data_IF_457715015208
#
_entry.id   IF_457715015208
#
_cell.length_a   1.000
_cell.length_b   1.000
_cell.length_c   1.000
_cell.angle_alpha   90.00
_cell.angle_beta   90.00
_cell.angle_gamma   90.00
#
_symmetry.space_group_name_H-M   'P 1'
#
loop_
_entity.id
_entity.type
_entity.pdbx_description
1 polymer ?
#
# COMPACT_ATOMS: atom_id res chain seq x y z
N UNK A 1 77.41 12.82 -9.02
CA UNK A 1 76.38 11.67 -9.29
C UNK A 1 75.53 11.68 -8.40
N UNK A 2 75.51 11.82 -6.75
CA UNK A 2 74.71 11.59 -6.34
C UNK A 2 73.33 12.31 -6.21
N UNK A 3 73.29 13.83 -7.01
CA UNK A 3 72.13 14.69 -6.65
C UNK A 3 71.14 14.56 -8.06
N UNK A 4 71.12 14.14 -8.89
CA UNK A 4 70.70 13.47 -9.81
C UNK A 4 69.93 12.66 -9.93
N UNK A 5 70.15 10.96 -8.78
CA UNK A 5 69.87 9.62 -8.79
C UNK A 5 68.28 10.74 -7.74
N UNK A 6 68.91 11.05 -6.70
CA UNK A 6 68.00 11.64 -5.89
C UNK A 6 66.83 12.58 -6.21
N UNK A 7 67.04 13.32 -7.43
CA UNK A 7 66.25 14.35 -8.05
C UNK A 7 64.87 12.89 -8.89
N UNK A 8 65.98 11.86 -9.18
CA UNK A 8 64.74 11.48 -10.27
C UNK A 8 64.21 10.26 -9.47
N UNK A 9 64.71 9.58 -8.48
CA UNK A 9 63.51 9.18 -7.33
C UNK A 9 62.66 9.90 -6.56
N UNK A 10 62.99 11.41 -6.26
CA UNK A 10 61.94 12.02 -6.07
C UNK A 10 60.78 12.18 -7.09
N UNK A 11 61.12 12.68 -8.21
CA UNK A 11 60.35 12.79 -9.25
C UNK A 11 59.35 10.77 -10.04
N UNK A 12 59.82 10.09 -9.61
CA UNK A 12 59.62 8.93 -9.80
C UNK A 12 58.19 8.92 -8.57
N UNK A 13 58.71 8.85 -7.33
CA UNK A 13 57.71 8.42 -6.42
C UNK A 13 56.77 9.24 -6.37
N UNK A 14 56.53 11.13 -6.77
CA UNK A 14 55.69 11.88 -7.06
C UNK A 14 54.44 11.64 -8.31
N UNK A 15 55.63 10.76 -9.15
CA UNK A 15 54.09 10.12 -10.32
C UNK A 15 53.98 8.85 -9.71
N UNK A 16 54.70 8.08 -9.27
CA UNK A 16 53.68 7.41 -8.48
C UNK A 16 52.71 7.47 -7.69
N UNK A 17 52.31 8.80 -6.49
CA UNK A 17 51.21 9.19 -6.31
C UNK A 17 50.50 9.56 -6.52
N UNK A 18 50.58 10.49 -7.90
CA UNK A 18 49.69 11.12 -8.72
C UNK A 18 48.96 10.26 -9.36
N UNK A 19 49.57 8.90 -9.87
CA UNK A 19 49.23 7.52 -10.64
C UNK A 19 47.97 7.08 -9.54
N UNK A 20 48.07 7.16 -8.55
CA UNK A 20 47.47 6.35 -7.59
C UNK A 20 46.13 7.52 -7.18
N UNK A 21 46.46 8.77 -7.41
CA UNK A 21 45.46 9.75 -6.83
C UNK A 21 43.74 9.38 -8.14
N UNK A 22 45.17 9.81 -8.98
CA UNK A 22 44.02 9.41 -10.69
C UNK A 22 43.36 8.26 -10.46
N UNK A 23 43.68 7.06 -10.45
CA UNK A 23 43.39 6.05 -9.91
C UNK A 23 41.83 6.38 -8.95
N UNK A 24 42.49 6.31 -7.90
CA UNK A 24 41.38 6.54 -6.89
C UNK A 24 40.36 7.67 -6.90
N UNK A 25 40.79 8.84 -7.65
CA UNK A 25 39.55 9.54 -7.95
C UNK A 25 38.51 9.19 -9.03
N UNK A 26 38.91 8.35 -10.28
CA UNK A 26 38.11 7.97 -10.96
C UNK A 26 37.09 6.72 -10.18
N UNK A 27 37.70 6.03 -9.35
CA UNK A 27 36.63 5.20 -8.74
C UNK A 27 35.05 6.22 -8.06
N UNK A 28 36.08 7.31 -7.18
CA UNK A 28 34.94 7.48 -7.17
C UNK A 28 33.95 8.69 -7.49
N UNK A 29 34.51 8.85 -8.99
CA UNK A 29 33.76 9.33 -9.89
C UNK A 29 32.57 8.41 -10.42
N UNK A 30 33.03 6.69 -10.65
CA UNK A 30 31.88 5.95 -10.53
C UNK A 30 31.41 5.85 -9.84
N UNK A 31 31.24 5.97 -8.56
CA UNK A 31 30.64 5.64 -7.49
C UNK A 31 29.92 6.49 -7.19
N UNK A 32 30.06 7.88 -7.73
CA UNK A 32 29.08 9.17 -7.25
C UNK A 32 28.44 8.82 -8.97
N UNK A 33 28.57 8.47 -9.92
CA UNK A 33 27.86 7.98 -11.15
C UNK A 33 27.05 6.87 -11.08
N UNK A 34 27.20 6.11 -10.20
CA UNK A 34 26.25 4.86 -10.02
C UNK A 34 25.22 5.45 -8.71
N UNK A 35 25.69 6.32 -8.01
CA UNK A 35 24.34 7.02 -6.57
C UNK A 35 23.65 7.73 -7.93
N UNK A 36 23.83 8.68 -8.82
CA UNK A 36 23.19 9.35 -9.24
C UNK A 36 21.81 9.13 -10.29
N UNK A 37 22.96 7.80 -10.96
CA UNK A 37 21.44 6.79 -11.95
C UNK A 37 20.72 5.79 -10.67
N UNK A 38 21.45 5.81 -9.99
CA UNK A 38 20.03 5.05 -9.17
C UNK A 38 19.23 5.83 -8.71
N UNK A 39 19.61 7.32 -8.06
CA UNK A 39 18.79 8.32 -7.61
C UNK A 39 17.77 8.90 -9.43
N UNK A 40 18.27 8.80 -10.06
CA UNK A 40 17.34 9.43 -11.28
C UNK A 40 16.39 8.19 -12.29
N UNK A 41 16.92 6.69 -11.66
CA UNK A 41 15.68 5.57 -11.59
C UNK A 41 14.69 5.91 -10.52
N UNK A 42 14.97 6.47 -9.42
CA UNK A 42 14.03 6.53 -7.95
C UNK A 42 13.43 7.76 -8.42
N UNK A 43 13.80 8.83 -8.91
CA UNK A 43 12.52 9.44 -9.98
C UNK A 43 11.89 9.47 -10.36
N UNK A 44 12.30 8.45 -11.62
CA UNK A 44 11.60 8.07 -12.61
C UNK A 44 10.56 6.68 -12.22
N UNK A 45 10.82 6.35 -11.38
CA UNK A 45 9.84 5.04 -10.77
C UNK A 45 8.65 6.03 -9.54
N UNK A 46 9.49 6.94 -9.42
CA UNK A 46 8.09 7.91 -8.83
C UNK A 46 7.54 8.55 -9.48
N UNK A 47 7.53 9.23 -10.56
CA UNK A 47 6.91 9.80 -11.62
C UNK A 47 5.74 9.15 -12.72
N UNK A 48 6.42 7.56 -12.78
CA UNK A 48 5.94 6.73 -12.77
C UNK A 48 4.68 6.09 -12.27
N UNK A 49 4.50 5.90 -10.90
CA UNK A 49 3.57 5.69 -9.93
C UNK A 49 2.90 7.05 -9.81
N UNK A 50 3.01 7.87 -9.68
CA UNK A 50 2.08 9.44 -9.62
C UNK A 50 1.41 9.76 -10.82
N UNK A 51 1.75 9.25 -12.05
CA UNK A 51 1.27 8.83 -13.61
C UNK A 51 0.22 8.02 -13.45
N UNK A 52 1.17 6.74 -13.29
CA UNK A 52 -0.49 5.64 -13.20
C UNK A 52 -1.45 5.82 -12.25
N UNK A 53 -1.51 6.72 -10.64
CA UNK A 53 -1.74 7.10 -10.17
C UNK A 53 -2.77 8.11 -10.23
N UNK A 54 -2.63 9.16 -11.09
CA UNK A 54 -3.50 9.64 -11.38
C UNK A 54 -4.07 9.18 -12.87
N UNK A 55 -3.66 8.43 -13.33
CA UNK A 55 -4.54 7.83 -14.88
C UNK A 55 -5.56 7.27 -14.25
N UNK A 56 -5.53 6.30 -12.62
CA UNK A 56 -6.07 5.82 -12.41
C UNK A 56 -7.48 6.63 -11.67
N UNK A 57 -6.95 7.14 -10.74
CA UNK A 57 -7.96 8.38 -10.50
C UNK A 57 -8.86 9.33 -11.13
N UNK A 58 -8.55 9.38 -12.68
CA UNK A 58 -9.10 9.93 -13.28
C UNK A 58 -10.12 8.73 -13.81
N UNK A 59 -9.74 7.34 -14.06
CA UNK A 59 -10.51 6.53 -14.47
C UNK A 59 -11.69 5.92 -13.81
N UNK A 60 -11.33 6.39 -12.70
CA UNK A 60 -12.25 6.30 -11.02
C UNK A 60 -13.27 7.14 -11.60
N UNK A 61 -12.76 8.41 -11.73
CA UNK A 61 -13.96 9.81 -11.88
C UNK A 61 -14.79 9.66 -12.70
N UNK A 62 -13.90 9.25 -13.55
CA UNK A 62 -14.82 9.06 -15.19
C UNK A 62 -15.78 7.43 -14.69
N UNK A 63 -15.62 6.97 -14.23
CA UNK A 63 -16.48 5.84 -14.11
C UNK A 63 -17.48 5.64 -13.10
N UNK A 64 -17.33 6.67 -12.09
CA UNK A 64 -18.27 7.73 -10.92
C UNK A 64 -19.70 8.58 -11.90
N UNK A 65 -18.74 9.36 -12.72
CA UNK A 65 -19.71 9.97 -13.54
C UNK A 65 -20.38 9.25 -14.29
N UNK A 66 -19.91 8.09 -14.65
CA UNK A 66 -20.98 7.12 -15.80
C UNK A 66 -21.78 6.76 -15.11
N UNK A 67 -21.81 6.07 -13.62
CA UNK A 67 -22.73 5.73 -13.20
C UNK A 67 -23.50 6.22 -12.55
N UNK A 68 -23.54 7.75 -12.31
CA UNK A 68 -24.31 8.70 -11.50
C UNK A 68 -25.41 9.21 -12.39
N UNK A 69 -24.62 9.15 -14.09
CA UNK A 69 -25.52 9.65 -15.43
C UNK A 69 -26.82 8.14 -15.39
N UNK A 70 -25.98 7.03 -15.26
CA UNK A 70 -26.99 5.85 -15.59
C UNK A 70 -27.83 6.10 -14.68
N UNK A 71 -27.91 6.20 -13.23
CA UNK A 71 -28.88 6.22 -12.28
C UNK A 71 -29.77 7.68 -12.25
N UNK A 72 -29.28 8.89 -12.93
CA UNK A 72 -30.36 9.52 -13.19
C UNK A 72 -30.87 9.83 -14.18
N UNK A 73 -30.79 8.58 -15.68
CA UNK A 73 -31.22 8.24 -16.66
C UNK A 73 -32.60 6.92 -16.46
N UNK A 74 -31.92 5.75 -15.01
CA UNK A 74 -33.03 5.51 -14.64
C UNK A 74 -34.03 5.60 -14.02
N UNK A 75 -34.03 7.35 -13.10
CA UNK A 75 -34.81 7.40 -12.86
C UNK A 75 -35.94 8.61 -13.64
N UNK A 76 -35.81 8.70 -14.78
CA UNK A 76 -36.47 9.58 -15.82
C UNK A 76 -37.14 8.89 -16.77
N UNK A 77 -37.63 7.52 -16.44
CA UNK A 77 -38.36 6.50 -16.92
C UNK A 77 -39.47 6.15 -16.22
N UNK A 78 -41.29 7.06 -16.83
CA UNK A 78 -42.14 7.27 -16.13
C UNK A 78 -42.60 5.05 -16.22
N UNK A 79 -42.74 5.31 -14.69
CA UNK A 79 -43.78 3.94 -14.09
C UNK A 79 -44.86 3.87 -14.67
N UNK A 80 -44.83 3.09 -15.37
CA UNK A 80 -46.44 2.41 -15.98
C UNK A 80 -46.98 1.63 -14.55
N UNK A 81 -48.10 2.19 -13.93
CA UNK A 81 -48.77 1.11 -13.28
C UNK A 81 -49.83 0.09 -13.75
N UNK A 82 -49.85 -1.14 -13.48
CA UNK A 82 -51.25 -1.80 -12.64
C UNK A 82 -50.65 -2.44 -11.69
N UNK A 83 -51.48 -2.92 -10.66
CA UNK A 83 -51.10 -3.75 -9.62
C UNK A 83 -52.04 -4.91 -9.65
N UNK A 84 -51.44 -6.05 -8.79
CA UNK A 84 -52.23 -7.33 -8.23
C UNK A 84 -50.91 -7.81 -7.23
N UNK A 85 -51.48 -8.00 -5.92
CA UNK A 85 -51.51 -8.96 -4.85
C UNK A 85 -50.13 -9.77 -5.14
N UNK A 86 -50.30 -10.17 -3.51
CA UNK A 86 -49.90 -11.28 -3.41
C UNK A 86 -48.58 -11.47 -2.58
N UNK A 87 -47.60 -11.33 -1.38
CA UNK A 87 -46.60 -12.84 -0.90
C UNK A 87 -45.44 -12.10 -0.62
N UNK A 88 -44.89 -11.98 0.31
CA UNK A 88 -44.06 -12.18 1.37
C UNK A 88 -42.53 -12.47 0.41
N UNK A 89 -41.50 -11.47 0.53
CA UNK A 89 -40.36 -11.99 1.05
C UNK A 89 -39.21 -10.73 1.22
N UNK A 90 -39.48 -10.53 2.99
CA UNK A 90 -38.64 -9.03 3.21
C UNK A 90 -37.06 -8.96 2.53
N UNK A 91 -36.48 -8.27 1.41
CA UNK A 91 -35.26 -7.83 1.06
C UNK A 91 -35.03 -6.56 1.90
N UNK A 92 -34.56 -6.88 3.37
CA UNK A 92 -33.72 -5.81 4.16
C UNK A 92 -32.75 -5.38 3.66
N UNK A 93 -32.80 -4.69 2.61
CA UNK A 93 -31.44 -3.62 2.27
C UNK A 93 -31.22 -2.90 3.74
N UNK A 94 -30.31 -3.66 4.03
CA UNK A 94 -28.96 -3.04 5.05
C UNK A 94 -28.58 -2.08 4.68
N UNK A 95 -29.18 -0.87 5.09
CA UNK A 95 -27.95 0.23 5.29
C UNK A 95 -26.76 0.06 5.96
N UNK A 96 -25.59 -0.08 5.42
CA UNK A 96 -24.43 -0.02 6.53
C UNK A 96 -24.70 0.88 7.88
N UNK A 97 -24.89 0.12 8.86
CA UNK A 97 -24.98 0.50 10.33
C UNK A 97 -23.92 1.34 10.37
N UNK A 98 -23.62 2.49 10.18
CA UNK A 98 -22.37 3.63 10.80
C UNK A 98 -22.03 3.51 12.06
N UNK A 99 -21.77 2.54 12.80
CA UNK A 99 -21.25 2.47 14.44
C UNK A 99 -20.34 3.41 14.79
N UNK A 100 -20.96 4.33 15.04
CA UNK A 100 -20.38 5.61 15.96
C UNK A 100 -20.06 5.27 17.35
N UNK A 101 -19.04 4.50 17.40
CA UNK A 101 -18.41 4.12 18.94
C UNK A 101 -16.75 3.93 18.79
N UNK A 102 -16.19 4.23 19.33
CA UNK A 102 -14.85 4.66 19.62
C UNK A 102 -13.89 3.68 20.15
N UNK A 103 -14.38 2.06 19.41
CA UNK A 103 -13.80 1.18 19.23
C UNK A 103 -13.12 1.19 17.60
N UNK A 104 -11.69 0.66 17.45
CA UNK A 104 -11.29 0.24 16.00
C UNK A 104 -12.32 -1.12 15.90
N UNK A 105 -12.26 -1.50 14.43
CA UNK A 105 -12.83 -2.54 13.37
C UNK A 105 -11.82 -3.52 13.26
N UNK A 106 -12.12 -4.56 13.24
CA UNK A 106 -11.51 -5.72 11.74
C UNK A 106 -11.24 -5.79 11.04
N UNK A 107 -9.87 -5.95 10.23
CA UNK A 107 -9.69 -5.44 8.98
C UNK A 107 -10.24 -5.89 8.29
N UNK A 108 -11.01 -6.94 8.28
CA UNK A 108 -11.46 -8.38 7.55
C UNK A 108 -12.32 -9.11 8.46
N UNK A 109 -13.37 -9.85 7.89
CA UNK A 109 -13.62 -11.13 8.81
C UNK A 109 -12.68 -12.27 7.95
N UNK A 110 -11.64 -13.54 8.81
CA UNK A 110 -11.47 -14.34 8.20
C UNK A 110 -10.81 -14.91 9.64
N UNK A 111 -9.61 -15.99 8.98
CA UNK A 111 -8.61 -17.03 9.73
C UNK A 111 -7.38 -16.73 9.68
N UNK A 112 -7.02 -16.38 10.40
CA UNK A 112 -5.21 -16.00 10.14
C UNK A 112 -4.89 -17.12 9.60
N UNK A 113 -3.72 -17.12 8.53
CA UNK A 113 -3.10 -18.01 7.95
C UNK A 113 -1.73 -18.43 8.23
N UNK A 114 -1.14 -16.71 8.46
CA UNK A 114 0.74 -16.70 8.63
C UNK A 114 0.47 -15.11 9.35
N UNK A 115 1.49 -15.17 10.53
CA UNK A 115 1.34 -14.19 11.61
C UNK A 115 2.73 -13.64 10.51
N UNK A 116 3.20 -12.66 11.64
CA UNK A 116 3.60 -11.13 11.81
C UNK A 116 5.37 -12.42 11.88
N UNK A 117 5.69 -13.10 11.44
CA UNK A 117 7.21 -13.49 11.91
C UNK A 117 7.84 -14.23 10.66
N UNK A 118 9.54 -15.00 11.06
CA UNK A 118 10.38 -15.40 10.06
C UNK A 118 9.66 -16.51 9.30
N UNK A 119 9.81 -16.24 7.85
CA UNK A 119 9.76 -18.00 6.94
C UNK A 119 10.91 -17.16 6.18
N UNK A 120 11.47 -18.85 6.25
CA UNK A 120 12.61 -19.16 5.10
C UNK A 120 13.63 -18.41 5.00
N UNK A 121 13.53 -17.63 6.50
CA UNK A 121 15.05 -17.12 6.28
C UNK A 121 14.63 -15.10 5.87
N UNK A 122 13.06 -14.75 6.04
CA UNK A 122 12.75 -13.40 5.78
C UNK A 122 11.33 -13.42 5.88
N UNK A 123 11.43 -11.74 7.09
CA UNK A 123 10.64 -11.27 7.81
C UNK A 123 8.62 -11.01 7.03
N UNK A 124 7.98 -12.18 7.27
CA UNK A 124 6.70 -11.73 7.38
C UNK A 124 6.27 -10.59 8.00
N UNK A 125 6.15 -9.21 7.02
CA UNK A 125 6.21 -7.72 7.79
C UNK A 125 4.71 -7.28 8.14
N UNK A 126 3.54 -8.78 8.53
CA UNK A 126 2.38 -8.54 7.99
C UNK A 126 1.50 -9.74 8.75
N UNK A 127 0.10 -9.88 8.79
CA UNK A 127 -0.92 -10.87 9.31
C UNK A 127 -1.42 -11.28 8.09
N UNK A 128 -1.43 -12.58 7.22
CA UNK A 128 -2.52 -12.60 6.62
C UNK A 128 -3.90 -13.19 7.27
N UNK A 129 -4.73 -13.00 6.64
CA UNK A 129 -6.22 -13.06 6.79
C UNK A 129 -6.89 -14.03 5.98
N UNK A 130 -6.93 -15.18 5.59
CA UNK A 130 -8.07 -15.78 4.66
C UNK A 130 -9.25 -15.98 5.02
N UNK A 131 -10.29 -15.07 3.76
CA UNK A 131 -11.33 -14.89 3.69
C UNK A 131 -11.88 -15.25 1.84
N UNK A 132 -12.89 -15.44 1.45
CA UNK A 132 -13.54 -15.15 0.61
C UNK A 132 -12.96 -13.59 -0.28
N UNK A 133 -12.41 -13.99 -1.60
CA UNK A 133 -13.07 -13.22 -2.75
C UNK A 133 -13.88 -12.29 -2.46
N UNK A 134 -13.67 -11.13 -2.52
CA UNK A 134 -14.76 -10.23 -2.39
C UNK A 134 -15.02 -9.76 -0.79
N UNK A 135 -14.97 -10.59 -0.09
CA UNK A 135 -15.19 -10.36 1.64
C UNK A 135 -14.92 -8.33 1.82
N UNK A 136 -15.58 -7.94 2.61
CA UNK A 136 -15.01 -6.47 2.73
C UNK A 136 -13.88 -6.45 3.31
N UNK A 137 -12.90 -5.36 3.69
CA UNK A 137 -12.08 -4.63 4.16
C UNK A 137 -12.46 -3.65 4.85
N UNK A 138 -11.78 -3.25 6.02
CA UNK A 138 -12.66 -2.29 6.77
C UNK A 138 -11.37 -1.39 7.22
N UNK A 139 -11.60 0.08 7.62
CA UNK A 139 -10.30 0.77 8.39
C UNK A 139 -10.46 0.75 9.38
N UNK A 140 -9.43 0.02 10.34
CA UNK A 140 -9.64 -0.28 11.65
C UNK A 140 -9.56 1.12 12.94
N UNK A 141 -9.28 1.79 12.01
CA UNK A 141 -8.66 3.48 12.50
C UNK A 141 -9.09 4.19 11.76
N UNK A 142 -9.39 5.68 12.15
CA UNK A 142 -9.83 6.67 11.61
C UNK A 142 -8.54 6.89 11.05
N UNK A 143 -8.32 7.62 9.42
CA UNK A 143 -7.10 8.25 8.61
C UNK A 143 -7.10 8.86 7.51
N UNK A 144 -6.37 9.13 6.90
CA UNK A 144 -5.94 9.75 5.47
C UNK A 144 -5.42 8.57 4.60
N UNK A 145 -6.08 8.01 3.21
CA UNK A 145 -5.74 7.24 2.34
C UNK A 145 -4.85 8.26 1.67
N UNK A 146 -3.37 7.58 2.04
CA UNK A 146 -2.25 8.05 1.17
C UNK A 146 -1.71 7.71 0.31
N UNK A 147 -2.42 6.41 -0.25
CA UNK A 147 -2.34 5.86 -1.09
C UNK A 147 -3.34 4.61 -2.03
N UNK A 148 -3.92 4.32 -3.09
CA UNK A 148 -4.59 3.37 -3.33
C UNK A 148 -4.14 2.74 -4.98
N UNK A 149 -3.82 1.67 -5.12
CA UNK A 149 -3.62 1.32 -6.32
C UNK A 149 -2.99 -0.01 -6.68
N UNK A 150 -2.38 -0.23 -7.94
CA UNK A 150 -0.99 -0.92 -7.87
C UNK A 150 0.03 -0.85 -7.00
N UNK A 151 0.87 -1.98 -6.75
CA UNK A 151 1.50 -1.78 -5.91
C UNK A 151 2.44 -3.19 -6.24
N UNK A 152 3.82 -3.07 -6.34
CA UNK A 152 4.71 -4.19 -6.76
C UNK A 152 4.60 -5.43 -5.42
N UNK A 153 4.16 -6.84 -5.80
CA UNK A 153 4.29 -7.75 -4.91
C UNK A 153 2.78 -7.95 -4.24
N UNK A 154 2.23 -6.71 -4.31
CA UNK A 154 0.44 -6.61 -3.37
C UNK A 154 -0.37 -7.03 -4.74
N UNK A 155 -0.10 -6.94 -5.60
CA UNK A 155 -1.17 -6.51 -7.26
C UNK A 155 -1.94 -5.17 -6.61
N UNK A 156 -2.76 -4.92 -6.12
CA UNK A 156 -3.52 -3.88 -5.63
C UNK A 156 -3.10 -3.77 -4.22
N UNK A 157 -2.89 -2.80 -3.81
CA UNK A 157 -2.98 -2.11 -2.38
C UNK A 157 -3.57 -0.70 -2.13
N UNK A 158 -4.13 -0.55 -0.59
CA UNK A 158 -4.91 0.71 -0.19
C UNK A 158 -3.89 0.75 0.90
N UNK A 159 -3.14 2.20 1.28
CA UNK A 159 -2.47 2.60 2.26
C UNK A 159 -3.25 3.24 3.47
N UNK A 160 -3.44 3.56 4.25
CA UNK A 160 -3.85 4.86 5.00
C UNK A 160 -3.13 5.39 6.11
N UNK A 161 -2.55 6.37 5.81
CA UNK A 161 -2.05 7.23 7.63
C UNK A 161 -3.17 7.95 8.41
N UNK A 162 -3.02 6.96 9.86
CA UNK A 162 -4.18 7.03 10.80
C UNK A 162 -3.49 8.28 11.66
N UNK A 163 -4.58 8.89 12.23
CA UNK A 163 -4.61 9.95 13.12
C UNK A 163 -3.12 10.04 14.10
N UNK A 164 -3.11 9.14 14.31
CA UNK A 164 -1.51 8.53 15.67
C UNK A 164 0.14 8.46 14.57
N UNK A 165 0.02 8.47 13.34
CA UNK A 165 0.99 8.71 12.45
C UNK A 165 0.90 7.22 12.10
N UNK A 166 0.58 6.18 12.63
CA UNK A 166 0.77 4.46 11.61
C UNK A 166 0.41 4.36 10.34
N UNK A 167 0.43 3.65 9.68
CA UNK A 167 0.06 3.22 8.40
C UNK A 167 -0.21 2.01 8.15
N UNK A 168 -1.43 1.68 8.26
CA UNK A 168 -1.60 0.42 7.68
C UNK A 168 -1.58 0.40 5.83
N UNK A 169 -1.25 -1.08 5.84
CA UNK A 169 -1.26 -1.48 4.60
C UNK A 169 -2.30 -2.21 4.02
N UNK A 170 -2.80 -2.76 2.94
CA UNK A 170 -4.12 -3.76 2.77
C UNK A 170 -3.58 -4.63 1.52
N UNK A 171 -2.99 -5.65 1.35
CA UNK A 171 -2.38 -5.84 0.02
C UNK A 171 -3.32 -7.37 -0.32
N UNK A 172 -3.20 -7.77 -1.61
CA UNK A 172 -3.58 -8.88 -2.45
C UNK A 172 -5.12 -8.00 -2.71
N UNK A 173 -5.96 -7.02 -2.31
CA UNK A 173 -7.27 -6.74 -2.79
C UNK A 173 -7.64 -6.60 -4.31
N UNK A 174 -8.72 -7.17 -4.31
CA UNK A 174 -9.78 -7.69 -5.79
C UNK A 174 -9.70 -6.08 -6.21
N UNK A 175 -10.49 -5.04 -5.20
CA UNK A 175 -10.68 -3.93 -5.70
C UNK A 175 -10.78 -3.16 -4.25
N UNK A 176 -10.83 -1.58 -4.74
CA UNK A 176 -10.99 -0.26 -3.39
C UNK A 176 -12.02 0.71 -4.14
N UNK A 177 -12.84 1.16 -3.03
CA UNK A 177 -13.36 1.85 -3.12
C UNK A 177 -13.27 3.65 -2.58
N UNK A 178 -12.01 3.49 -2.46
CA UNK A 178 -11.20 4.71 -1.82
C UNK A 178 -10.63 5.71 -2.41
N UNK A 179 -10.39 6.61 -2.84
CA UNK A 179 -9.39 7.78 -3.29
C UNK A 179 -8.11 7.79 -2.59
N UNK A 180 -6.95 8.63 -3.28
CA UNK A 180 -6.13 9.01 -2.57
C UNK A 180 -6.57 10.12 -2.00
N UNK A 181 -6.12 10.69 -0.54
CA UNK A 181 -6.56 12.26 -0.13
C UNK A 181 -7.90 12.11 0.60
N UNK A 182 -8.26 10.93 0.34
CA UNK A 182 -9.98 10.73 1.33
C UNK A 182 -9.63 10.51 3.00
N UNK A 183 -10.18 11.11 3.54
CA UNK A 183 -10.66 10.82 4.89
C UNK A 183 -11.61 9.94 5.06
N UNK A 184 -10.99 8.87 5.85
CA UNK A 184 -11.62 7.07 5.82
C UNK A 184 -12.10 7.09 7.53
N UNK A 185 -13.13 6.85 7.73
CA UNK A 185 -13.55 6.84 9.04
C UNK A 185 -13.34 4.81 9.65
N UNK A 186 -13.03 5.06 11.10
CA UNK A 186 -12.96 3.46 11.70
C UNK A 186 -14.52 2.85 11.36
N UNK A 187 -13.96 1.78 10.84
CA UNK A 187 -15.26 0.84 10.27
C UNK A 187 -15.59 1.09 8.65
N UNK A 188 -15.17 1.95 8.26
CA UNK A 188 -15.37 2.38 6.73
C UNK A 188 -14.84 1.31 5.78
N UNK A 189 -15.74 0.49 5.02
CA UNK A 189 -15.38 -0.08 3.97
C UNK A 189 -14.39 0.28 2.85
N UNK A 190 -13.42 -0.13 2.42
CA UNK A 190 -12.36 0.64 2.08
C UNK A 190 -12.02 -0.02 0.41
N UNK A 191 -11.62 -1.67 0.41
CA UNK A 191 -11.60 -2.83 -0.28
C UNK A 191 -12.40 -3.87 0.30
N UNK A 192 -12.14 -4.28 -0.87
CA UNK A 192 -12.51 -5.91 -0.87
C UNK A 192 -10.92 -7.20 -0.95
N UNK A 193 -11.73 -8.53 -0.24
CA UNK A 193 -10.32 -9.26 -0.25
C UNK A 193 -10.11 -9.56 -1.60
N UNK A 194 -9.23 -10.12 -2.20
CA UNK A 194 -8.69 -10.66 -3.63
C UNK A 194 -7.45 -11.74 -3.62
N UNK A 195 -6.78 -11.96 -4.30
CA UNK A 195 -5.76 -12.79 -5.11
C UNK A 195 -4.91 -12.51 -5.99
N UNK A 196 -4.65 -10.65 -5.93
CA UNK A 196 -4.02 -9.76 -6.86
C UNK A 196 -2.73 -10.29 -6.07
N UNK A 197 -1.28 -10.05 -7.23
CA UNK A 197 0.02 -10.02 -6.72
C UNK A 197 0.51 -11.21 -6.70
N UNK A 198 2.06 -11.39 -5.20
CA UNK A 198 2.44 -12.50 -5.15
C UNK A 198 1.52 -13.28 -3.69
N UNK A 199 0.54 -13.53 -4.38
CA UNK A 199 -0.64 -14.33 -3.46
C UNK A 199 -0.55 -16.24 -4.14
N UNK A 200 -0.86 -16.92 -2.99
CA UNK A 200 -0.98 -18.26 -2.96
C UNK A 200 -2.35 -18.54 -3.13
N UNK A 201 -3.65 -17.93 -2.61
CA UNK A 201 -4.98 -18.24 -2.65
C UNK A 201 -5.87 -16.61 -1.95
N UNK A 202 -6.94 -16.21 -1.82
CA UNK A 202 -8.00 -15.37 -1.26
C UNK A 202 -8.06 -15.25 -0.14
N UNK A 203 -6.59 -13.69 0.33
CA UNK A 203 -6.32 -13.54 1.45
C UNK A 203 -6.45 -12.31 1.49
N UNK A 204 -6.31 -11.36 2.90
CA UNK A 204 -5.91 -9.93 3.14
C UNK A 204 -4.61 -10.04 3.45
N UNK A 205 -3.54 -9.49 3.21
CA UNK A 205 -1.82 -9.09 3.69
C UNK A 205 -2.53 -7.45 4.63
N UNK A 206 -2.55 -7.73 5.62
CA UNK A 206 -2.54 -6.57 6.66
C UNK A 206 -1.16 -6.37 7.75
N UNK A 207 -0.72 -5.52 6.77
CA UNK A 207 0.44 -4.67 7.71
C UNK A 207 0.40 -3.48 8.45
N UNK A 208 1.44 -3.19 9.27
CA UNK A 208 1.65 -1.82 10.31
C UNK A 208 2.62 -1.66 10.37
N UNK A 209 2.85 -0.02 10.08
CA UNK A 209 4.31 0.92 9.51
C UNK A 209 3.65 1.48 10.88
N UNK A 210 5.34 1.77 11.02
CA UNK A 210 5.22 2.81 12.51
C UNK A 210 5.83 4.10 12.17
N UNK A 211 6.94 4.13 11.47
CA UNK A 211 7.75 5.04 11.14
C UNK A 211 7.95 5.16 9.67
N UNK A 212 6.49 5.94 9.68
CA UNK A 212 6.00 6.33 7.70
C UNK A 212 5.34 4.55 6.57
N UNK A 213 5.27 5.35 5.47
CA UNK A 213 4.58 4.70 4.73
C UNK A 213 5.33 3.06 4.24
N UNK A 214 6.61 3.17 4.68
CA UNK A 214 7.29 2.03 3.96
C UNK A 214 8.48 1.56 5.12
N UNK A 215 8.09 1.70 6.53
CA UNK A 215 8.87 1.72 7.28
C UNK A 215 8.67 1.49 8.90
N UNK A 216 9.45 0.57 9.69
CA UNK A 216 8.54 0.29 10.99
C UNK A 216 8.00 -0.73 11.00
N UNK A 217 7.78 -1.88 10.65
CA UNK A 217 7.21 -2.61 10.16
C UNK A 217 6.84 -3.44 11.72
N UNK A 218 5.90 -3.31 12.24
CA UNK A 218 5.46 -3.94 13.53
C UNK A 218 4.45 -5.07 13.78
N UNK A 219 3.91 -5.80 14.39
CA UNK A 219 3.47 -6.75 14.74
C UNK A 219 1.46 -6.17 14.58
N UNK A 220 1.08 -6.35 13.71
CA UNK A 220 -0.30 -5.45 13.90
C UNK A 220 -1.74 -6.44 14.93
N UNK A 221 -1.22 -7.17 15.67
CA UNK A 221 -2.03 -7.66 16.69
C UNK A 221 -1.96 -6.88 17.92
N UNK A 222 -1.06 -6.65 18.38
CA UNK A 222 -0.66 -5.61 19.58
C UNK A 222 -1.26 -4.07 19.20
N UNK A 223 -0.95 -3.80 18.01
CA UNK A 223 -1.65 -2.42 17.34
C UNK A 223 -3.09 -2.44 17.28
N UNK A 224 -4.06 -3.47 16.81
CA UNK A 224 -5.21 -4.24 16.79
C UNK A 224 -5.88 -3.41 18.07
N UNK A 225 -5.15 -5.26 18.80
CA UNK A 225 -5.71 -4.59 20.56
C UNK A 225 -5.42 -3.83 21.09
N UNK A 226 -4.60 -2.97 21.17
CA UNK A 226 -4.44 -1.40 21.43
C UNK A 226 -5.35 -0.16 21.55
N UNK A 227 -6.33 -0.62 20.39
CA UNK A 227 -7.71 0.06 19.46
C UNK A 227 -8.99 -0.92 20.21
N UNK A 228 -9.04 -1.68 21.04
CA UNK A 228 -9.73 -2.61 21.65
C UNK A 228 -10.22 -3.64 20.46
N UNK A 229 -9.67 -3.60 19.18
CA UNK A 229 -10.00 -4.97 18.50
C UNK A 229 -9.20 -5.94 18.36
N UNK A 230 -10.60 -7.14 18.91
CA UNK A 230 -9.81 -8.81 19.56
C UNK A 230 -10.35 -9.21 18.18
N UNK A 231 -9.27 -9.65 17.07
CA UNK A 231 -9.47 -10.36 16.14
C UNK A 231 -10.01 -11.93 16.37
N UNK A 232 -9.71 -12.71 17.31
CA UNK A 232 -9.82 -13.98 18.03
C UNK A 232 -9.19 -15.24 17.37
N UNK A 233 -8.89 -16.36 17.96
CA UNK A 233 -7.58 -17.06 17.38
C UNK A 233 -6.40 -17.10 17.50
N UNK A 234 -5.31 -17.75 17.09
CA UNK A 234 -4.08 -17.53 17.42
C UNK A 234 -3.03 -16.69 16.12
N UNK A 235 -2.67 -15.37 16.29
CA UNK A 235 -1.52 -15.16 15.37
C UNK A 235 -0.80 -15.46 16.77
#
# INVERSE_FOLDING_TARGET
MGTFQAAVQSVSAQRARYEKQLQDAQVNLLSLQGQRNAYQAWENQQAQQQAAEAAQAAASAKATAQAAARARAAAEQPASATPIDGTSSQVTSAKPATRSGGGGVAPTSGRFTTCFEVRWGTMHNAVDIAAPMGTPIYAPASGRVVRAGTATGYGLAVYIQHDDGSVTVYGHINDYFVSVGQRVSAGEVIAEVGNRGQSTGPHLHFQVNTNGMYAGATDPIPWLAARGVDMGGRC
#
